data_IF_519349454277
#
_entry.id   IF_519349454277
#
_cell.length_a   1.000
_cell.length_b   1.000
_cell.length_c   1.000
_cell.angle_alpha   90.00
_cell.angle_beta   90.00
_cell.angle_gamma   90.00
#
_symmetry.space_group_name_H-M   'P 1'
#
loop_
_entity.id
_entity.type
_entity.pdbx_description
1 polymer ?
#
# COMPACT_ATOMS: atom_id res chain seq x y z
N UNK A 1 8.52 -35.21 20.50
CA UNK A 1 8.98 -34.81 18.81
C UNK A 1 7.31 -33.80 19.05
N UNK A 2 7.67 -32.46 19.18
CA UNK A 2 6.50 -31.25 18.60
C UNK A 2 7.59 -30.47 18.71
N UNK A 3 7.40 -29.57 17.14
CA UNK A 3 7.67 -28.23 17.18
C UNK A 3 7.06 -28.16 15.82
N UNK A 4 5.92 -28.49 15.62
CA UNK A 4 4.99 -27.52 14.24
C UNK A 4 5.80 -26.20 14.04
N UNK A 5 6.28 -25.59 12.83
CA UNK A 5 7.13 -24.57 12.63
C UNK A 5 5.38 -23.31 12.67
N UNK A 6 5.64 -22.68 13.45
CA UNK A 6 4.73 -21.13 13.58
C UNK A 6 4.47 -20.42 12.37
N UNK A 7 4.15 -21.00 11.31
CA UNK A 7 3.48 -19.94 10.21
C UNK A 7 2.79 -19.06 10.76
N UNK A 8 3.42 -17.79 10.59
CA UNK A 8 2.93 -16.55 11.45
C UNK A 8 3.64 -15.16 11.73
N UNK A 9 5.14 -15.07 11.04
CA UNK A 9 5.82 -13.28 11.28
C UNK A 9 5.49 -13.33 9.96
N UNK A 10 4.06 -12.20 9.92
CA UNK A 10 4.06 -10.72 8.95
C UNK A 10 5.41 -10.07 9.59
N UNK A 11 5.68 -9.73 8.40
CA UNK A 11 6.79 -8.86 8.74
C UNK A 11 6.07 -7.31 8.73
N UNK A 12 6.57 -6.72 9.98
CA UNK A 12 6.15 -5.82 10.61
C UNK A 12 6.18 -4.33 9.55
N UNK A 13 7.01 -4.62 8.62
CA UNK A 13 7.39 -3.55 7.13
C UNK A 13 5.82 -3.63 6.64
N UNK A 14 5.85 -4.76 6.07
CA UNK A 14 4.83 -5.32 5.42
C UNK A 14 3.60 -4.70 5.80
N UNK A 15 3.29 -4.58 7.01
CA UNK A 15 1.65 -4.09 7.89
C UNK A 15 1.91 -3.06 7.69
N UNK A 16 3.09 -2.00 7.87
CA UNK A 16 3.21 -0.53 7.51
C UNK A 16 3.02 -0.22 5.94
N UNK A 17 3.78 -1.00 5.19
CA UNK A 17 3.28 -0.97 3.99
C UNK A 17 1.73 -0.62 3.32
N UNK A 18 0.79 -2.00 3.88
CA UNK A 18 -0.17 -1.98 4.04
C UNK A 18 -0.93 -0.57 4.47
N UNK A 19 -0.86 -0.32 5.72
CA UNK A 19 -1.68 0.77 6.24
C UNK A 19 -1.32 2.32 5.13
N UNK A 20 -0.27 2.06 5.03
CA UNK A 20 -0.26 3.21 4.09
C UNK A 20 -0.53 3.54 2.95
N UNK A 21 -0.30 2.35 1.99
CA UNK A 21 -1.59 2.26 0.73
C UNK A 21 -3.02 2.30 1.11
N UNK A 22 -3.46 2.07 2.46
CA UNK A 22 -4.71 2.32 2.47
C UNK A 22 -4.85 3.28 2.46
N UNK A 23 -4.39 3.70 3.35
CA UNK A 23 -4.47 5.33 3.75
C UNK A 23 -4.84 6.20 2.52
N UNK A 24 -3.75 6.14 1.75
CA UNK A 24 -3.49 6.79 0.37
C UNK A 24 -4.80 6.15 -0.72
N UNK A 25 -5.34 5.27 -0.59
CA UNK A 25 -6.47 4.57 -1.31
C UNK A 25 -7.15 5.55 -0.77
N UNK A 26 -8.03 5.51 0.74
CA UNK A 26 -8.83 6.11 1.07
C UNK A 26 -9.31 7.95 0.59
N UNK A 27 -7.90 8.18 0.90
CA UNK A 27 -7.58 9.97 0.62
C UNK A 27 -8.45 9.58 -1.21
N UNK A 28 -7.67 9.22 -1.93
CA UNK A 28 -7.99 9.27 -3.41
C UNK A 28 -9.81 9.19 -2.98
N UNK A 29 -10.31 8.73 -2.59
CA UNK A 29 -11.76 7.88 -2.45
C UNK A 29 -12.31 9.22 -1.79
N UNK A 30 -12.13 10.03 -0.81
CA UNK A 30 -12.29 10.75 -0.38
C UNK A 30 -12.63 12.34 -0.91
N UNK A 31 -11.45 12.16 -1.84
CA UNK A 31 -11.16 13.54 -2.84
C UNK A 31 -12.01 13.23 -3.79
N UNK A 32 -12.42 12.09 -4.27
CA UNK A 32 -13.78 11.82 -5.67
C UNK A 32 -15.09 12.45 -5.15
N UNK A 33 -15.35 11.82 -3.97
CA UNK A 33 -16.42 11.84 -2.84
C UNK A 33 -16.43 13.61 -2.59
N UNK A 34 -15.89 14.07 -2.84
CA UNK A 34 -15.53 15.46 -2.32
C UNK A 34 -16.12 16.37 -3.86
N UNK A 35 -15.74 15.78 -4.58
CA UNK A 35 -15.58 16.13 -6.12
C UNK A 35 -16.72 16.25 -6.42
N UNK A 36 -17.25 15.05 -6.18
CA UNK A 36 -18.77 14.70 -6.41
C UNK A 36 -19.98 15.73 -5.73
N UNK A 37 -19.47 16.11 -4.93
CA UNK A 37 -20.33 16.38 -3.59
C UNK A 37 -20.56 17.82 -4.00
N UNK A 38 -19.46 18.75 -4.77
CA UNK A 38 -19.30 19.78 -5.30
C UNK A 38 -19.98 19.92 -6.24
N UNK A 39 -20.81 18.89 -7.04
CA UNK A 39 -21.08 18.79 -8.66
C UNK A 39 -20.24 18.51 -9.87
N UNK A 40 -18.43 18.89 -9.24
CA UNK A 40 -17.18 18.75 -9.92
C UNK A 40 -17.02 17.34 -11.11
N UNK A 41 -18.26 16.82 -11.68
CA UNK A 41 -18.22 15.71 -11.88
C UNK A 41 -17.39 15.12 -12.99
N UNK A 42 -16.97 16.05 -14.13
CA UNK A 42 -16.44 16.56 -14.83
C UNK A 42 -14.61 16.22 -14.28
N UNK A 43 -14.27 17.04 -12.66
CA UNK A 43 -13.28 17.18 -12.69
C UNK A 43 -12.79 15.36 -11.37
N UNK A 44 -13.61 14.80 -11.35
CA UNK A 44 -13.90 13.71 -10.69
C UNK A 44 -13.82 12.85 -11.59
N UNK A 45 -14.15 12.24 -12.82
CA UNK A 45 -14.10 11.79 -13.87
C UNK A 45 -12.30 11.61 -14.23
N UNK A 46 -11.69 13.07 -14.46
CA UNK A 46 -10.53 13.37 -15.42
C UNK A 46 -9.53 12.86 -14.04
N UNK A 47 -10.04 13.05 -12.50
CA UNK A 47 -9.20 12.51 -11.85
C UNK A 47 -8.79 10.92 -11.70
N UNK A 48 -10.04 10.14 -11.43
CA UNK A 48 -10.17 8.99 -11.93
C UNK A 48 -9.09 8.26 -13.00
N UNK A 49 -9.49 9.37 -14.10
CA UNK A 49 -8.70 8.73 -15.43
C UNK A 49 -7.23 8.67 -15.06
N UNK A 50 -6.89 9.79 -14.35
CA UNK A 50 -5.20 10.05 -14.16
C UNK A 50 -4.64 9.02 -13.19
N UNK A 51 -5.56 8.74 -12.01
CA UNK A 51 -5.70 8.05 -11.05
C UNK A 51 -5.04 6.48 -11.51
N UNK A 52 -5.93 6.23 -12.51
CA UNK A 52 -5.78 4.70 -13.23
C UNK A 52 -4.55 4.48 -14.06
N UNK A 53 -4.07 5.85 -14.78
CA UNK A 53 -2.94 6.14 -15.56
C UNK A 53 -1.56 5.82 -14.81
N UNK A 54 -1.86 6.39 -13.15
CA UNK A 54 -0.28 6.40 -12.90
C UNK A 54 -0.08 5.55 -11.98
N UNK A 55 1.20 4.51 -12.43
CA UNK A 55 1.56 3.38 -12.33
C UNK A 55 2.74 3.85 -10.60
N UNK A 56 2.73 4.89 -9.62
CA UNK A 56 3.29 5.24 -8.65
C UNK A 56 2.44 4.84 -7.46
N UNK A 57 0.95 4.35 -7.74
CA UNK A 57 0.02 3.85 -6.49
C UNK A 57 0.55 2.84 -6.11
N UNK A 58 1.11 1.81 -6.63
CA UNK A 58 1.63 0.62 -6.44
C UNK A 58 3.04 0.51 -6.65
N UNK A 59 3.56 0.97 -7.62
CA UNK A 59 5.02 0.20 -8.27
C UNK A 59 5.63 0.76 -7.18
N UNK A 60 5.54 1.97 -7.10
CA UNK A 60 6.47 3.68 -6.11
C UNK A 60 6.87 3.06 -4.87
N UNK A 61 5.82 2.69 -4.09
CA UNK A 61 6.13 2.58 -2.36
C UNK A 61 6.81 1.37 -2.13
N UNK A 62 6.31 0.16 -2.96
CA UNK A 62 6.73 -1.01 -3.05
C UNK A 62 8.20 -1.32 -3.52
N UNK A 63 8.64 -0.48 -4.27
CA UNK A 63 10.31 -0.62 -5.20
C UNK A 63 11.02 0.34 -4.34
N UNK A 64 10.62 1.67 -3.60
CA UNK A 64 11.27 2.38 -2.72
C UNK A 64 12.18 1.33 -1.45
N UNK A 65 10.83 0.35 -1.05
CA UNK A 65 11.30 -0.22 -0.09
C UNK A 65 11.72 -1.74 0.16
N UNK A 66 11.23 -2.40 -1.21
CA UNK A 66 11.69 -3.84 -1.00
C UNK A 66 13.43 -3.30 -1.89
N UNK A 67 13.99 -2.49 -2.29
CA UNK A 67 15.33 -2.10 -1.86
C UNK A 67 16.17 -2.21 -0.28
N UNK A 68 15.41 -2.11 0.33
CA UNK A 68 15.97 -2.23 2.21
C UNK A 68 15.38 -3.68 2.44
N UNK A 69 16.42 -4.48 2.27
CA UNK A 69 16.96 -5.84 2.77
C UNK A 69 16.02 -5.96 4.43
N UNK A 70 15.15 -5.80 4.36
CA UNK A 70 14.77 -6.06 6.06
C UNK A 70 13.67 -6.79 6.69
N UNK A 71 13.58 -7.63 5.63
CA UNK A 71 12.90 -8.81 6.43
C UNK A 71 13.70 -9.94 5.52
N UNK A 72 15.30 -9.89 6.40
CA UNK A 72 16.24 -10.88 7.03
C UNK A 72 15.72 -11.41 8.54
N UNK A 73 14.59 -12.52 8.03
CA UNK A 73 14.69 -13.73 9.30
C UNK A 73 15.87 -13.47 10.26
N UNK A 74 16.17 -13.60 11.14
CA UNK A 74 16.96 -14.16 12.19
C UNK A 74 17.44 -15.82 11.61
N UNK A 75 18.59 -15.62 10.93
CA UNK A 75 18.96 -16.77 10.54
C UNK A 75 20.80 -16.75 11.17
N UNK A 76 20.98 -15.92 12.19
CA UNK A 76 21.31 -16.02 13.21
C UNK A 76 21.17 -17.32 14.04
N UNK A 77 21.38 -18.24 13.40
CA UNK A 77 21.33 -19.72 14.92
C UNK A 77 23.07 -19.94 15.04
N UNK A 78 23.23 -19.66 15.77
CA UNK A 78 24.82 -20.11 16.63
C UNK A 78 25.19 -21.52 16.23
#
# INVERSE_FOLDING_TARGET
MDKTPENGQVCEELVRLLRVQRHDFINHLQVIHAMLQLGRSEKALNYIEDLAKDKGLVDDQIMRHARQRECKHKLDVV
#
